data_IF_182342052248
#
_entry.id   IF_182342052248
#
_cell.length_a   1.000
_cell.length_b   1.000
_cell.length_c   1.000
_cell.angle_alpha   90.00
_cell.angle_beta   90.00
_cell.angle_gamma   90.00
#
_symmetry.space_group_name_H-M   'P 1'
#
loop_
_entity.id
_entity.type
_entity.pdbx_description
1 polymer ?
#
# COMPACT_ATOMS: atom_id res chain seq x y z
N UNK A 1 65.16 -28.24 -20.31
CA UNK A 1 65.24 -29.16 -18.71
C UNK A 1 63.72 -29.75 -18.52
N UNK A 2 63.98 -31.22 -18.42
CA UNK A 2 62.90 -32.64 -18.32
C UNK A 2 61.67 -32.50 -18.51
N UNK A 3 61.63 -33.45 -19.20
CA UNK A 3 60.00 -34.98 -19.05
C UNK A 3 59.37 -35.19 -18.03
N UNK A 4 57.81 -35.41 -18.21
CA UNK A 4 57.23 -36.19 -17.76
C UNK A 4 57.25 -36.86 -16.44
N UNK A 5 56.28 -37.39 -15.49
CA UNK A 5 55.21 -38.41 -15.62
C UNK A 5 54.10 -38.38 -14.68
N UNK A 6 53.34 -39.71 -15.40
CA UNK A 6 51.69 -39.64 -14.39
C UNK A 6 52.14 -40.26 -12.87
N UNK A 7 50.87 -40.33 -12.37
CA UNK A 7 50.29 -41.14 -11.39
C UNK A 7 48.72 -41.38 -11.27
N UNK A 8 48.19 -42.34 -11.58
CA UNK A 8 47.14 -43.13 -11.66
C UNK A 8 47.15 -43.79 -10.07
N UNK A 9 45.93 -43.36 -9.59
CA UNK A 9 45.60 -44.61 -8.41
C UNK A 9 44.38 -44.34 -8.12
N UNK A 10 43.63 -45.23 -8.79
CA UNK A 10 42.04 -45.24 -8.48
C UNK A 10 41.88 -45.46 -6.80
N UNK A 11 40.64 -45.10 -5.98
CA UNK A 11 40.04 -45.75 -4.96
C UNK A 11 38.53 -45.54 -5.22
N UNK A 12 38.29 -46.74 -5.47
CA UNK A 12 36.39 -46.74 -5.48
C UNK A 12 35.77 -46.49 -3.80
N UNK A 13 35.23 -45.89 -3.44
CA UNK A 13 34.43 -45.64 -2.20
C UNK A 13 33.15 -45.81 -2.30
N UNK A 14 32.47 -47.04 -2.46
CA UNK A 14 30.89 -46.84 -2.45
C UNK A 14 30.70 -46.95 -0.86
N UNK A 15 29.65 -45.77 -0.60
CA UNK A 15 28.88 -45.93 0.73
C UNK A 15 28.18 -44.86 0.19
N UNK A 16 26.87 -45.48 0.16
CA UNK A 16 25.32 -45.00 0.77
C UNK A 16 25.47 -44.35 1.96
N UNK A 17 25.79 -42.73 2.05
CA UNK A 17 25.13 -42.35 3.71
C UNK A 17 24.20 -41.44 2.76
N UNK A 18 23.04 -41.67 3.37
CA UNK A 18 21.82 -41.10 3.77
C UNK A 18 22.30 -39.32 3.68
N UNK A 19 21.89 -39.01 2.68
CA UNK A 19 22.24 -37.46 2.76
C UNK A 19 21.37 -36.67 3.45
N UNK A 20 21.87 -36.28 4.69
CA UNK A 20 21.60 -35.72 5.66
C UNK A 20 20.79 -33.99 4.40
N UNK A 21 19.94 -34.20 5.01
CA UNK A 21 19.20 -32.98 3.76
C UNK A 21 19.49 -31.57 4.47
N UNK A 22 21.16 -31.01 4.79
CA UNK A 22 21.08 -30.11 5.48
C UNK A 22 20.68 -28.98 4.43
N UNK A 23 19.37 -28.22 5.04
CA UNK A 23 19.19 -26.89 4.69
C UNK A 23 20.23 -25.70 4.09
N UNK A 24 20.87 -25.90 2.61
CA UNK A 24 21.70 -24.64 2.79
C UNK A 24 21.06 -23.91 2.02
N UNK A 25 21.40 -23.02 3.17
CA UNK A 25 20.91 -20.66 2.62
C UNK A 25 21.81 -20.55 1.66
N UNK A 26 21.58 -20.07 0.35
CA UNK A 26 22.25 -19.81 -0.59
C UNK A 26 21.86 -17.81 -0.41
N UNK A 27 23.02 -17.58 -0.26
CA UNK A 27 22.45 -16.29 -0.46
C UNK A 27 23.34 -15.36 -1.41
N UNK A 28 22.56 -14.94 -2.29
CA UNK A 28 22.73 -13.80 -3.61
C UNK A 28 22.32 -12.38 -3.24
N UNK A 29 24.13 -11.97 -3.41
CA UNK A 29 23.85 -10.20 -3.31
C UNK A 29 23.28 -9.39 -4.60
N UNK A 30 22.74 -8.81 -5.33
CA UNK A 30 22.78 -7.77 -6.55
C UNK A 30 22.71 -6.35 -5.90
N UNK A 31 23.09 -5.65 -6.76
CA UNK A 31 23.32 -3.80 -6.25
C UNK A 31 22.26 -3.42 -7.70
N UNK A 32 21.26 -2.98 -6.37
CA UNK A 32 20.33 -2.43 -7.19
C UNK A 32 20.26 -0.63 -7.93
N UNK A 33 21.31 0.06 -7.56
CA UNK A 33 21.23 1.01 -7.66
C UNK A 33 22.90 1.70 -7.06
N UNK A 34 23.06 3.06 -7.57
CA UNK A 34 24.18 3.72 -6.93
C UNK A 34 23.85 5.64 -7.07
N UNK A 35 23.42 6.60 -6.30
CA UNK A 35 23.10 7.40 -5.89
C UNK A 35 25.06 8.67 -5.32
N UNK A 36 24.50 9.90 -5.60
CA UNK A 36 25.84 10.49 -5.04
C UNK A 36 25.86 10.85 -3.79
N UNK A 37 27.35 11.22 -2.63
CA UNK A 37 26.76 10.87 -1.66
C UNK A 37 25.95 12.39 -1.21
N UNK A 38 25.78 13.26 -1.49
CA UNK A 38 24.52 14.78 -1.21
C UNK A 38 23.52 13.95 -1.50
N UNK A 39 23.02 12.79 -1.88
CA UNK A 39 21.80 12.42 -1.43
C UNK A 39 21.24 11.80 -0.12
N UNK A 40 20.01 11.99 0.27
CA UNK A 40 19.72 11.56 1.35
C UNK A 40 18.78 10.88 1.22
N UNK A 41 18.54 9.06 1.06
CA UNK A 41 17.53 8.44 0.87
C UNK A 41 16.40 8.44 1.65
N UNK A 42 15.15 8.47 1.98
CA UNK A 42 14.17 9.16 2.87
C UNK A 42 13.47 8.11 3.02
N UNK A 43 12.67 6.90 1.95
CA UNK A 43 12.16 6.29 1.64
C UNK A 43 12.42 5.37 0.57
N UNK A 44 12.62 4.20 0.95
CA UNK A 44 12.13 2.78 -0.28
C UNK A 44 11.19 1.79 -0.12
N UNK A 45 10.34 1.84 -1.04
CA UNK A 45 9.43 0.60 -1.36
C UNK A 45 9.65 -0.27 -2.45
N UNK A 46 9.81 -1.66 -2.34
CA UNK A 46 9.91 -2.39 -3.40
C UNK A 46 8.57 -3.53 -3.45
N UNK A 47 7.86 -3.62 -4.93
CA UNK A 47 6.92 -4.36 -5.76
C UNK A 47 7.01 -5.94 -5.04
N UNK A 48 5.64 -6.53 -4.40
CA UNK A 48 5.11 -8.03 -4.30
C UNK A 48 6.27 -9.02 -4.68
N UNK A 49 6.25 -8.67 -6.36
CA UNK A 49 7.48 -9.90 -6.87
C UNK A 49 8.96 -9.42 -6.89
N UNK A 50 9.30 -8.21 -6.26
CA UNK A 50 10.63 -7.92 -5.91
C UNK A 50 11.34 -7.64 -6.94
N UNK A 51 10.63 -7.10 -8.20
CA UNK A 51 11.71 -6.91 -9.71
C UNK A 51 11.48 -5.58 -9.55
N UNK A 52 10.89 -4.49 -8.91
CA UNK A 52 10.63 -3.09 -9.02
C UNK A 52 10.86 -2.63 -7.78
N UNK A 53 11.41 -1.06 -7.84
CA UNK A 53 11.72 -0.62 -6.58
C UNK A 53 11.75 0.80 -6.69
N UNK A 54 11.42 1.59 -5.94
CA UNK A 54 11.08 2.98 -5.58
C UNK A 54 11.63 3.41 -4.21
N UNK A 55 12.26 5.02 -4.74
CA UNK A 55 12.96 5.48 -3.29
C UNK A 55 12.83 7.27 -3.24
N UNK A 56 12.27 7.80 -2.66
CA UNK A 56 12.93 9.39 -2.65
C UNK A 56 13.97 9.19 -1.80
N UNK A 57 14.79 10.29 -2.95
CA UNK A 57 15.88 10.81 -2.17
C UNK A 57 15.48 12.42 -2.03
N UNK A 58 16.30 13.26 -0.59
CA UNK A 58 16.44 14.50 -0.92
C UNK A 58 17.32 15.28 -1.42
N UNK A 59 17.78 16.04 -2.09
CA UNK A 59 18.73 17.11 -2.35
C UNK A 59 18.39 18.30 -2.75
N UNK A 60 19.17 19.29 -2.42
CA UNK A 60 19.02 20.50 -2.23
C UNK A 60 17.35 20.87 -1.95
N UNK A 61 17.14 20.68 -0.57
CA UNK A 61 15.71 20.73 0.22
C UNK A 61 14.83 20.15 -0.92
N UNK A 62 15.00 19.45 -2.48
CA UNK A 62 13.85 19.22 -2.97
C UNK A 62 13.75 17.47 -2.55
N UNK A 63 12.54 17.09 -2.81
CA UNK A 63 12.26 15.66 -2.86
C UNK A 63 12.13 15.21 -4.30
N UNK A 64 12.79 13.81 -4.62
CA UNK A 64 12.86 12.93 -6.00
C UNK A 64 12.11 11.80 -6.00
N UNK A 65 11.78 11.48 -6.93
CA UNK A 65 11.03 10.10 -6.68
C UNK A 65 12.57 9.62 -7.82
N UNK A 66 13.08 8.08 -7.50
CA UNK A 66 13.87 6.72 -8.35
C UNK A 66 12.90 6.00 -8.13
N UNK A 67 12.25 5.47 -9.85
CA UNK A 67 12.00 4.04 -9.93
C UNK A 67 12.97 3.16 -10.70
N UNK A 68 12.85 1.86 -10.57
CA UNK A 68 13.96 1.47 -11.14
C UNK A 68 14.97 2.08 -12.15
N UNK A 69 15.68 2.77 -11.45
CA UNK A 69 16.79 3.89 -11.70
C UNK A 69 16.26 4.99 -12.67
N UNK A 70 15.33 4.70 -13.34
CA UNK A 70 15.03 5.97 -13.90
C UNK A 70 14.56 6.91 -12.68
N UNK A 71 15.07 8.06 -13.06
CA UNK A 71 14.83 9.83 -11.98
C UNK A 71 13.66 10.02 -12.84
N UNK A 72 12.99 10.31 -11.43
CA UNK A 72 11.67 11.11 -12.43
C UNK A 72 11.72 12.45 -11.74
N UNK A 73 12.36 13.66 -12.67
CA UNK A 73 12.14 15.23 -12.07
C UNK A 73 10.85 15.67 -12.32
N UNK A 74 10.00 15.28 -12.51
CA UNK A 74 8.60 15.81 -12.48
C UNK A 74 7.53 16.72 -11.59
N UNK A 75 8.38 15.96 -10.45
CA UNK A 75 7.97 16.28 -8.90
C UNK A 75 9.08 16.62 -8.07
N UNK A 76 9.26 17.40 -7.60
CA UNK A 76 10.39 17.67 -6.19
C UNK A 76 9.89 18.09 -4.91
N UNK A 77 8.62 17.66 -4.75
CA UNK A 77 8.25 17.68 -3.40
C UNK A 77 6.77 16.31 -2.91
N UNK A 78 7.33 15.60 -2.86
CA UNK A 78 6.73 14.06 -2.42
C UNK A 78 6.60 13.70 -0.97
N UNK A 79 5.21 13.06 -0.59
CA UNK A 79 5.37 12.76 0.86
C UNK A 79 6.13 11.47 0.85
N UNK A 80 6.78 11.18 1.83
CA UNK A 80 7.94 10.27 1.99
C UNK A 80 7.17 9.04 2.38
N UNK A 81 6.37 9.04 3.04
CA UNK A 81 5.20 7.46 3.42
C UNK A 81 4.10 7.55 2.61
N UNK A 82 4.17 7.70 1.47
CA UNK A 82 3.35 7.56 0.19
C UNK A 82 3.46 6.87 -0.74
N UNK A 83 4.48 6.23 -0.90
CA UNK A 83 4.92 5.35 -2.13
C UNK A 83 3.99 4.01 -1.72
N UNK A 84 3.19 3.68 -3.04
CA UNK A 84 2.55 2.02 -3.03
C UNK A 84 2.39 1.45 -4.46
N UNK A 85 2.95 0.62 -4.32
CA UNK A 85 2.92 -0.38 -6.10
C UNK A 85 1.80 -1.02 -5.55
N UNK A 86 1.31 -1.02 -6.84
CA UNK A 86 -0.45 -2.06 -6.86
C UNK A 86 0.60 -3.33 -7.01
N UNK A 87 -0.42 -4.20 -6.31
CA UNK A 87 -0.29 -5.48 -6.25
C UNK A 87 0.60 -6.91 -7.54
N UNK A 88 0.22 -6.32 -8.34
CA UNK A 88 1.15 -6.38 -10.09
C UNK A 88 2.37 -6.11 -10.11
N UNK A 89 2.67 -4.81 -8.75
CA UNK A 89 4.29 -4.37 -9.70
C UNK A 89 4.33 -3.33 -10.84
N UNK A 90 3.13 -3.34 -11.33
CA UNK A 90 3.37 -2.53 -12.47
C UNK A 90 2.86 -0.50 -12.47
N UNK A 91 2.21 -0.31 -11.21
CA UNK A 91 1.97 0.88 -11.03
C UNK A 91 2.46 1.11 -9.53
N UNK A 92 2.93 2.75 -9.64
CA UNK A 92 3.55 2.79 -8.60
C UNK A 92 3.02 4.43 -7.94
N UNK A 93 1.86 4.95 -7.13
CA UNK A 93 1.37 5.93 -6.42
C UNK A 93 1.72 6.81 -5.28
N UNK A 94 2.24 7.78 -5.45
CA UNK A 94 2.40 8.59 -5.01
C UNK A 94 1.70 10.10 -4.59
N UNK A 95 1.75 10.62 -3.27
CA UNK A 95 1.36 11.99 -3.00
C UNK A 95 2.18 13.16 -3.36
N UNK A 96 2.32 14.03 -4.48
CA UNK A 96 2.75 15.43 -4.56
C UNK A 96 2.10 16.41 -4.08
N UNK A 97 2.78 17.20 -3.28
CA UNK A 97 2.64 18.24 -3.04
C UNK A 97 3.03 19.57 -3.56
N UNK A 98 2.67 19.93 -4.28
CA UNK A 98 2.77 21.25 -5.66
C UNK A 98 2.88 22.55 -4.93
N UNK A 99 2.47 22.91 -4.02
CA UNK A 99 1.93 23.73 -3.49
C UNK A 99 0.86 24.08 -2.32
N UNK A 100 1.13 24.94 -1.23
CA UNK A 100 0.42 25.24 -0.37
C UNK A 100 -1.46 24.94 -0.66
N UNK A 101 -1.64 23.70 -0.15
CA UNK A 101 -2.90 23.27 -0.33
C UNK A 101 -3.56 22.61 -1.91
N UNK A 102 -2.26 21.98 -2.04
CA UNK A 102 -2.49 21.77 -3.76
C UNK A 102 -1.43 20.12 -3.63
N UNK A 103 -2.35 19.70 -3.54
CA UNK A 103 -2.12 17.79 -3.23
C UNK A 103 -2.64 17.06 -3.70
N UNK A 104 -1.90 16.64 -5.36
CA UNK A 104 -2.47 15.09 -6.11
C UNK A 104 -1.94 13.94 -5.84
N UNK A 105 -2.23 12.97 -6.86
CA UNK A 105 -1.71 11.51 -6.33
C UNK A 105 -1.09 11.27 -7.87
N UNK A 106 0.16 10.74 -8.22
CA UNK A 106 0.17 10.81 -9.22
C UNK A 106 0.65 9.03 -9.82
N UNK A 107 0.98 8.09 -10.61
CA UNK A 107 1.30 7.01 -10.86
C UNK A 107 2.24 6.82 -11.83
N UNK A 108 3.10 6.17 -11.79
CA UNK A 108 3.78 6.06 -12.50
C UNK A 108 4.38 7.88 -13.22
N UNK A 109 4.80 8.96 -12.51
CA UNK A 109 5.09 10.19 -13.04
C UNK A 109 3.48 11.22 -13.67
N UNK A 110 2.48 9.90 -13.89
CA UNK A 110 1.26 11.10 -14.24
C UNK A 110 0.30 11.42 -13.25
N UNK A 111 0.41 12.62 -12.88
CA UNK A 111 -0.97 13.38 -12.51
C UNK A 111 -2.35 12.49 -12.68
N UNK A 112 -3.01 12.38 -11.19
CA UNK A 112 -3.87 11.56 -11.49
C UNK A 112 -5.10 12.46 -11.02
N UNK A 113 -6.06 12.30 -10.85
CA UNK A 113 -7.00 13.22 -10.12
C UNK A 113 -7.18 14.69 -10.63
N UNK A 114 -8.70 15.39 -11.23
CA UNK A 114 -8.47 16.83 -12.46
C UNK A 114 -8.49 18.26 -11.18
N UNK A 115 -8.59 17.92 -9.87
CA UNK A 115 -8.55 18.29 -9.09
C UNK A 115 -7.48 19.15 -8.01
N UNK A 116 -7.64 19.99 -7.28
CA UNK A 116 -6.42 20.42 -6.75
C UNK A 116 -6.91 20.11 -5.02
N UNK A 117 -6.52 19.30 -4.27
CA UNK A 117 -6.81 19.04 -3.00
C UNK A 117 -6.10 19.38 -1.69
N UNK A 118 -6.88 20.60 -0.82
CA UNK A 118 -6.19 20.85 0.75
C UNK A 118 -5.68 20.08 1.02
N UNK A 119 -5.40 18.70 1.24
CA UNK A 119 -4.62 17.62 1.24
C UNK A 119 -5.16 16.18 1.24
N UNK A 120 -4.33 15.36 1.26
CA UNK A 120 -4.00 14.12 1.02
C UNK A 120 -3.37 13.34 2.23
N UNK A 121 -4.28 12.63 2.77
CA UNK A 121 -3.98 11.81 4.10
C UNK A 121 -2.67 10.76 3.93
N UNK A 122 -1.85 10.98 4.41
CA UNK A 122 -0.39 10.41 4.77
C UNK A 122 -1.10 8.64 4.87
N UNK A 123 -0.60 7.94 4.12
CA UNK A 123 -0.19 6.56 4.28
C UNK A 123 -1.78 5.99 3.38
N UNK A 124 -2.84 6.55 3.03
CA UNK A 124 -3.87 6.68 2.71
C UNK A 124 -3.96 6.14 0.90
N UNK A 125 -3.35 6.31 0.49
CA UNK A 125 -3.31 5.15 -0.68
C UNK A 125 -3.20 3.69 -0.82
N UNK A 126 -4.04 3.02 -1.50
CA UNK A 126 -4.12 1.87 -1.73
C UNK A 126 -4.81 1.16 -2.91
N UNK A 127 -4.00 0.24 -3.81
CA UNK A 127 -4.36 -0.71 -4.69
C UNK A 127 -5.49 -1.50 -4.17
N UNK A 128 -6.54 -2.14 -4.97
CA UNK A 128 -7.36 -3.31 -4.84
C UNK A 128 -6.53 -4.45 -5.22
N UNK A 129 -7.10 -5.55 -4.71
CA UNK A 129 -5.98 -6.93 -4.92
C UNK A 129 -5.43 -7.50 -6.50
N UNK A 130 -6.87 -7.21 -7.42
CA UNK A 130 -6.76 -7.40 -8.60
C UNK A 130 -5.74 -6.04 -9.36
N UNK A 131 -5.00 -4.86 -8.60
CA UNK A 131 -4.35 -3.95 -8.98
C UNK A 131 -5.03 -3.19 -10.04
N UNK A 132 -6.21 -3.18 -10.14
CA UNK A 132 -6.87 -2.09 -10.95
C UNK A 132 -7.52 -1.09 -10.58
N UNK A 133 -8.25 -0.85 -9.18
CA UNK A 133 -8.55 0.38 -8.71
C UNK A 133 -7.86 0.97 -7.38
N UNK A 134 -7.62 1.96 -7.80
CA UNK A 134 -6.46 3.08 -6.83
C UNK A 134 -7.52 4.00 -5.63
N UNK A 135 -7.49 3.69 -4.55
CA UNK A 135 -7.82 4.63 -3.49
C UNK A 135 -7.44 5.49 -2.87
N UNK A 136 -7.74 5.97 -2.30
CA UNK A 136 -6.86 7.08 -1.52
C UNK A 136 -8.00 8.48 -0.15
N UNK A 137 -7.81 9.05 0.44
CA UNK A 137 -8.65 10.10 0.75
C UNK A 137 -7.94 11.29 0.85
N UNK A 138 -8.47 11.88 0.36
CA UNK A 138 -8.45 13.81 -0.09
C UNK A 138 -9.66 14.53 0.94
N UNK A 139 -8.67 15.58 1.08
CA UNK A 139 -9.63 16.84 2.21
C UNK A 139 -9.57 17.93 0.63
N UNK A 140 -10.91 18.48 0.44
CA UNK A 140 -11.17 19.82 0.27
C UNK A 140 -11.64 20.78 1.83
N UNK A 141 -11.74 21.70 1.29
CA UNK A 141 -12.01 22.60 2.67
C UNK A 141 -11.62 22.24 4.39
N UNK A 142 -12.78 21.88 5.08
CA UNK A 142 -12.51 21.39 6.16
C UNK A 142 -13.06 19.60 5.96
N UNK A 143 -13.62 19.38 4.95
CA UNK A 143 -13.98 18.01 4.86
C UNK A 143 -12.87 16.62 4.14
N UNK A 144 -12.92 15.40 4.95
CA UNK A 144 -12.98 14.53 4.29
C UNK A 144 -13.47 13.43 3.51
N UNK A 145 -12.81 13.00 2.17
CA UNK A 145 -13.43 12.08 1.57
C UNK A 145 -12.85 10.94 0.92
N UNK A 146 -13.44 9.74 0.48
CA UNK A 146 -12.76 8.72 -0.12
C UNK A 146 -12.58 9.21 -1.65
N UNK A 147 -11.63 9.02 -2.10
CA UNK A 147 -11.77 9.04 -3.60
C UNK A 147 -11.40 7.52 -4.37
N UNK A 148 -12.33 6.97 -5.30
CA UNK A 148 -11.91 5.67 -6.12
C UNK A 148 -11.81 6.07 -7.66
N UNK A 149 -10.48 5.42 -8.28
CA UNK A 149 -10.67 5.96 -9.61
C UNK A 149 -10.80 7.34 -9.97
N UNK A 150 -10.21 8.14 -9.56
CA UNK A 150 -11.09 9.56 -9.57
C UNK A 150 -12.34 10.05 -9.58
N UNK A 151 -12.83 9.44 -8.34
CA UNK A 151 -14.43 9.68 -8.09
C UNK A 151 -14.53 9.74 -6.46
N UNK A 152 -14.66 11.00 -6.01
CA UNK A 152 -14.97 11.40 -4.82
C UNK A 152 -16.73 10.90 -4.14
N UNK A 153 -16.30 10.48 -3.22
CA UNK A 153 -17.35 9.66 -2.37
C UNK A 153 -17.87 10.52 -1.41
N UNK A 154 -19.17 10.76 -0.39
CA UNK A 154 -19.66 11.39 0.35
C UNK A 154 -18.24 12.24 1.50
N UNK A 155 -18.55 13.72 1.90
CA UNK A 155 -18.12 13.73 2.77
C UNK A 155 -18.23 14.10 4.11
N UNK A 156 -16.86 13.77 4.71
CA UNK A 156 -17.39 13.18 6.02
C UNK A 156 -15.93 14.61 7.30
N UNK A 157 -16.19 14.64 8.71
CA UNK A 157 -16.07 15.33 9.39
C UNK A 157 -14.18 14.67 9.29
N UNK A 158 -14.33 13.21 9.67
CA UNK A 158 -12.88 12.28 9.21
C UNK A 158 -13.35 11.29 9.12
N UNK A 159 -11.96 10.66 8.17
CA UNK A 159 -12.10 9.58 7.79
C UNK A 159 -10.59 8.97 8.64
N UNK A 160 -11.41 7.64 9.77
CA UNK A 160 -10.31 7.17 10.65
C UNK A 160 -9.06 6.18 9.86
N UNK A 161 -7.61 6.63 10.29
CA UNK A 161 -6.30 6.00 9.75
C UNK A 161 -6.83 4.52 9.69
N UNK A 162 -6.08 4.06 9.05
CA UNK A 162 -6.18 2.39 8.88
C UNK A 162 -7.07 1.53 8.88
N UNK A 163 -8.16 2.30 8.50
CA UNK A 163 -9.80 2.11 8.66
C UNK A 163 -10.87 1.85 6.70
N UNK A 164 -9.53 1.81 6.12
CA UNK A 164 -10.55 1.43 4.54
C UNK A 164 -9.71 0.70 3.76
N UNK A 165 -10.72 -0.36 3.33
CA UNK A 165 -9.82 -1.66 2.96
C UNK A 165 -10.82 -2.40 1.66
N UNK A 166 -10.34 -2.51 0.43
CA UNK A 166 -11.28 -3.27 -0.64
C UNK A 166 -11.58 -4.49 -0.21
N UNK A 167 -12.80 -4.85 -0.63
CA UNK A 167 -12.77 -6.75 -0.27
C UNK A 167 -12.11 -7.51 -1.50
N UNK A 168 -12.38 -9.00 -0.75
CA UNK A 168 -10.91 -9.21 -1.97
C UNK A 168 -11.37 -9.81 -2.87
N UNK A 169 -12.52 -9.67 -4.06
CA UNK A 169 -12.64 -9.55 -5.18
C UNK A 169 -12.81 -8.08 -6.04
N UNK A 170 -12.17 -7.03 -4.98
CA UNK A 170 -11.58 -5.72 -5.46
C UNK A 170 -13.13 -4.97 -5.83
N UNK A 171 -14.31 -5.34 -5.67
CA UNK A 171 -15.52 -4.40 -6.39
C UNK A 171 -16.15 -3.97 -5.14
N UNK A 172 -16.15 -3.93 -4.07
CA UNK A 172 -16.19 -3.15 -2.93
C UNK A 172 -15.13 -2.22 -1.55
N UNK A 173 -15.84 -1.41 -1.33
CA UNK A 173 -14.74 -0.40 -0.47
C UNK A 173 -15.35 -0.44 0.98
N UNK A 174 -14.62 -0.90 2.22
CA UNK A 174 -15.51 0.13 3.07
C UNK A 174 -14.51 0.67 3.91
N UNK A 175 -14.97 1.81 4.60
CA UNK A 175 -14.10 2.53 5.70
C UNK A 175 -14.79 3.52 6.64
N UNK A 176 -14.08 3.61 7.81
CA UNK A 176 -14.97 3.98 9.08
C UNK A 176 -14.67 5.88 8.84
N UNK A 177 -15.86 6.25 8.91
CA UNK A 177 -15.61 7.90 9.16
C UNK A 177 -16.57 8.51 9.94
N UNK A 178 -16.20 9.39 10.56
CA UNK A 178 -17.32 10.82 11.31
C UNK A 178 -17.77 11.33 10.65
N UNK A 179 -19.12 11.37 11.00
CA UNK A 179 -20.01 12.65 10.60
C UNK A 179 -20.89 13.06 11.27
N UNK A 180 -20.50 14.47 12.06
CA UNK A 180 -21.27 14.66 13.00
C UNK A 180 -20.37 14.23 14.88
N UNK A 181 -21.38 13.76 15.44
CA UNK A 181 -21.45 12.95 16.46
C UNK A 181 -21.38 11.71 16.38
N UNK A 182 -21.47 10.64 15.74
CA UNK A 182 -21.28 9.35 14.92
C UNK A 182 -20.36 8.92 14.25
N UNK A 183 -19.76 8.05 14.34
CA UNK A 183 -18.76 7.00 13.50
C UNK A 183 -19.86 6.17 12.71
N UNK A 184 -19.47 5.92 11.38
CA UNK A 184 -20.42 5.02 10.36
C UNK A 184 -19.06 4.14 9.97
N UNK A 185 -19.46 3.10 9.55
CA UNK A 185 -19.08 1.85 8.39
C UNK A 185 -19.64 2.28 7.40
N UNK A 186 -19.00 2.53 6.35
CA UNK A 186 -19.11 2.89 5.47
C UNK A 186 -18.93 2.16 4.39
N UNK A 187 -19.97 1.52 3.02
CA UNK A 187 -19.70 0.61 2.22
C UNK A 187 -20.03 0.88 0.98
N UNK A 188 -19.11 1.18 -0.15
CA UNK A 188 -19.83 2.11 -1.52
C UNK A 188 -20.11 2.84 -1.23
N UNK A 189 -20.04 3.86 0.01
CA UNK A 189 -20.53 5.07 -0.21
C UNK A 189 -21.93 5.00 0.48
N UNK A 190 -22.21 4.03 0.67
CA UNK A 190 -23.72 3.53 2.02
C UNK A 190 -23.13 3.56 3.09
N UNK A 191 -23.77 4.78 4.05
CA UNK A 191 -23.52 4.89 5.72
C UNK A 191 -24.44 3.71 6.43
N UNK A 192 -24.03 2.76 7.17
CA UNK A 192 -24.79 2.09 7.83
C UNK A 192 -24.86 2.78 8.83
N UNK A 193 -25.57 1.96 10.64
CA UNK A 193 -25.32 2.65 11.17
C UNK A 193 -24.33 3.02 11.78
N UNK A 194 -24.81 4.34 12.75
CA UNK A 194 -24.00 5.47 13.27
C UNK A 194 -23.73 5.24 14.46
N UNK A 195 -22.39 5.07 15.61
CA UNK A 195 -22.02 4.09 16.36
C UNK A 195 -21.71 5.43 17.43
N UNK A 196 -21.36 5.82 18.40
CA UNK A 196 -20.63 6.96 19.40
C UNK A 196 -19.57 6.50 19.84
N UNK A 197 -18.70 5.20 19.66
CA UNK A 197 -17.24 4.73 19.94
C UNK A 197 -17.07 3.49 19.11
N UNK A 198 -15.98 3.90 18.94
CA UNK A 198 -15.18 2.56 17.11
C UNK A 198 -14.03 2.50 18.32
N UNK A 199 -13.39 0.94 18.69
CA UNK A 199 -12.30 1.21 19.29
C UNK A 199 -11.61 0.94 18.63
N UNK A 200 -9.86 1.48 18.90
CA UNK A 200 -9.03 1.52 17.95
C UNK A 200 -8.16 0.49 17.49
N UNK A 201 -8.86 -0.83 18.41
CA UNK A 201 -8.20 -2.25 17.77
C UNK A 201 -9.26 -2.79 17.23
N UNK A 202 -10.05 -2.39 16.89
CA UNK A 202 -11.19 -2.76 15.88
C UNK A 202 -10.77 -2.71 14.39
N UNK A 203 -11.34 -3.62 13.70
CA UNK A 203 -10.77 -3.39 12.03
C UNK A 203 -11.67 -4.06 11.55
N UNK A 204 -11.85 -3.01 9.99
CA UNK A 204 -12.81 -3.34 9.07
C UNK A 204 -11.92 -4.90 8.23
N UNK A 205 -12.59 -5.78 8.28
CA UNK A 205 -12.14 -7.44 7.61
C UNK A 205 -13.54 -8.44 6.75
N UNK A 206 -13.01 -8.04 4.99
CA UNK A 206 -13.87 -8.88 4.47
C UNK A 206 -13.57 -10.41 4.45
N UNK A 207 -14.64 -10.47 5.61
CA UNK A 207 -14.46 -12.64 5.41
C UNK A 207 -15.23 -13.04 4.12
N UNK A 208 -15.78 -12.28 3.49
CA UNK A 208 -15.92 -13.04 2.02
C UNK A 208 -16.16 -12.00 0.75
N UNK A 209 -16.17 -11.58 -0.18
CA UNK A 209 -16.76 -10.84 -1.48
C UNK A 209 -17.29 -9.86 -1.04
N UNK A 210 -18.92 -10.30 -0.25
CA UNK A 210 -19.39 -9.74 -0.14
C UNK A 210 -20.43 -9.82 1.25
N UNK A 211 -19.06 -10.20 2.58
CA UNK A 211 -19.59 -9.75 3.99
C UNK A 211 -18.28 -9.09 4.75
N UNK A 212 -18.75 -8.01 4.60
CA UNK A 212 -18.00 -7.10 5.87
C UNK A 212 -17.74 -7.85 7.48
N UNK A 213 -17.02 -7.69 8.42
CA UNK A 213 -17.12 -8.00 9.55
C UNK A 213 -15.96 -6.95 10.32
N UNK A 214 -16.46 -6.75 11.54
CA UNK A 214 -15.79 -5.60 12.76
C UNK A 214 -16.57 -5.97 14.18
N UNK A 215 -15.46 -5.29 14.67
CA UNK A 215 -16.28 -6.12 16.33
C UNK A 215 -16.42 -4.17 16.89
N UNK A 216 -17.47 -4.54 17.60
CA UNK A 216 -17.80 -3.20 18.74
C UNK A 216 -17.11 -2.85 20.32
N UNK A 217 -17.35 -2.78 20.88
CA UNK A 217 -17.63 -2.00 22.19
C UNK A 217 -18.52 -1.60 22.91
N UNK A 218 -19.83 -1.64 23.38
CA UNK A 218 -20.40 -0.96 24.11
C UNK A 218 -20.46 -0.22 25.32
N UNK A 219 -20.89 0.41 25.90
CA UNK A 219 -21.07 1.04 26.81
C UNK A 219 -20.97 0.37 28.40
N UNK A 220 -21.37 -1.51 28.23
CA UNK A 220 -21.29 -2.12 29.39
C UNK A 220 -20.33 -3.01 29.37
N UNK A 221 -19.34 -2.79 28.21
CA UNK A 221 -18.03 -3.52 28.27
C UNK A 221 -18.69 -5.04 27.43
N UNK A 222 -19.48 -5.20 26.81
CA UNK A 222 -20.06 -6.50 26.13
C UNK A 222 -19.29 -6.05 24.43
N UNK A 223 -18.43 -6.89 23.93
CA UNK A 223 -18.25 -7.42 22.46
C UNK A 223 -18.74 -7.91 21.68
N UNK A 224 -19.16 -6.95 20.55
CA UNK A 224 -19.89 -7.77 19.96
C UNK A 224 -19.63 -7.60 18.44
N UNK A 225 -19.45 -9.04 17.49
CA UNK A 225 -18.91 -9.49 16.31
C UNK A 225 -20.17 -9.23 15.34
N UNK A 226 -19.72 -7.96 14.68
CA UNK A 226 -21.02 -7.78 13.46
C UNK A 226 -20.27 -8.48 12.82
N UNK A 227 -21.50 -8.76 11.70
CA UNK A 227 -20.99 -8.96 10.07
C UNK A 227 -22.25 -7.98 9.29
N UNK A 228 -21.89 -7.58 8.28
CA UNK A 228 -22.44 -6.63 7.42
C UNK A 228 -22.67 -7.44 6.19
N UNK A 229 -23.71 -8.35 5.24
CA UNK A 229 -23.85 -8.72 4.07
C UNK A 229 -24.29 -8.09 2.78
N UNK A 230 -23.80 -7.99 1.95
CA UNK A 230 -24.05 -7.16 0.83
C UNK A 230 -25.19 -8.34 0.06
N UNK A 231 -26.29 -7.85 0.12
CA UNK A 231 -27.35 -8.81 -1.06
C UNK A 231 -27.88 -7.45 -1.96
N UNK A 232 -27.52 -8.53 -3.50
CA UNK A 232 -28.07 -7.83 -4.41
C UNK A 232 -29.54 -6.91 -4.49
N UNK A 233 -29.74 -5.77 -4.81
CA UNK A 233 -30.89 -5.84 -5.07
C UNK A 233 -31.65 -6.54 -6.02
N UNK A 234 -32.89 -7.16 -5.83
CA UNK A 234 -33.51 -7.96 -6.40
C UNK A 234 -33.90 -6.74 -7.46
N UNK A 235 -33.98 -6.92 -9.21
CA UNK A 235 -34.39 -6.31 -9.73
C UNK A 235 -36.33 -6.16 -9.93
#
# INVERSE_FOLDING_TARGET
MNKIIFFSIFVIAQFFQAANCENVRVVRTQKISSFENNFIVETIVKSTDNLHFAYIVKYDGHMYLVHDSEKYLNYNNIKTDSLVFSPDGKRLAYIVNESSNVYFVAINGVRQYGKNLADIKSKSLIFSPDSQHLMFIGKDFERWFVVVDNKEGQQFDEIFENSFVFSPDSRHIAYLAKYFDKIYVVIDDNRGDGYEYFPPWSTLSWSSPTTLSYLLLDIHNDIYNIKETLVPKKK
#
